data_IF_990094618162
#
_entry.id   IF_990094618162
#
_cell.length_a   1.000
_cell.length_b   1.000
_cell.length_c   1.000
_cell.angle_alpha   90.00
_cell.angle_beta   90.00
_cell.angle_gamma   90.00
#
_symmetry.space_group_name_H-M   'P 1'
#
loop_
_entity.id
_entity.type
_entity.pdbx_description
1 polymer ?
#
# COMPACT_ATOMS: atom_id res chain seq x y z
N UNK A 1 -15.59 -15.20 2.84
CA UNK A 1 -15.34 -16.12 2.64
C UNK A 1 -14.87 -15.97 1.66
N UNK A 2 -14.02 -15.29 0.53
CA UNK A 2 -13.82 -14.99 -0.75
C UNK A 2 -12.40 -15.63 -1.17
N UNK A 3 -11.87 -17.00 -0.53
CA UNK A 3 -10.16 -17.25 -0.45
C UNK A 3 -10.17 -17.60 -2.11
N UNK A 4 -11.01 -17.76 -2.78
CA UNK A 4 -10.59 -17.56 -4.14
C UNK A 4 -9.89 -16.18 -5.19
N UNK A 5 -10.58 -15.38 -4.42
CA UNK A 5 -9.80 -14.17 -4.97
C UNK A 5 -8.52 -13.55 -4.53
N UNK A 6 -7.96 -14.78 -3.67
CA UNK A 6 -6.46 -13.93 -3.02
C UNK A 6 -5.86 -14.82 -3.97
N UNK A 7 -5.97 -16.19 -3.74
CA UNK A 7 -5.00 -17.17 -4.68
C UNK A 7 -4.79 -16.96 -6.24
N UNK A 8 -6.02 -16.43 -6.74
CA UNK A 8 -5.99 -15.93 -8.68
C UNK A 8 -5.16 -14.82 -8.29
N UNK A 9 -5.06 -13.66 -7.54
CA UNK A 9 -4.04 -12.76 -7.90
C UNK A 9 -2.92 -13.06 -7.35
N UNK A 10 -2.47 -13.90 -6.41
CA UNK A 10 -1.05 -14.54 -6.18
C UNK A 10 -0.42 -14.71 -7.46
N UNK A 11 -1.60 -16.09 -8.25
CA UNK A 11 -0.83 -16.63 -8.97
C UNK A 11 -0.80 -15.75 -10.77
N UNK A 12 -1.64 -15.04 -10.48
CA UNK A 12 -1.67 -13.62 -11.63
C UNK A 12 0.00 -12.68 -11.72
N UNK A 13 0.00 -12.70 -10.09
CA UNK A 13 1.03 -11.94 -9.95
C UNK A 13 1.97 -12.50 -10.13
N UNK A 14 2.27 -13.98 -10.00
CA UNK A 14 3.64 -14.67 -10.05
C UNK A 14 3.71 -15.25 -11.98
N UNK A 15 2.57 -15.08 -12.40
CA UNK A 15 2.86 -14.91 -13.59
C UNK A 15 3.41 -14.11 -14.74
N UNK A 16 3.11 -12.44 -13.68
CA UNK A 16 4.15 -11.31 -14.25
C UNK A 16 5.59 -11.64 -13.81
N UNK A 17 5.29 -11.95 -13.15
CA UNK A 17 6.83 -11.81 -12.43
C UNK A 17 8.37 -13.33 -12.86
N UNK A 18 7.44 -14.05 -13.79
CA UNK A 18 7.66 -15.63 -14.30
C UNK A 18 9.19 -14.69 -14.82
N UNK A 19 10.22 -15.00 -15.10
CA UNK A 19 10.91 -14.69 -15.98
C UNK A 19 12.34 -13.41 -15.17
N UNK A 20 11.69 -13.00 -14.62
CA UNK A 20 12.73 -11.74 -13.71
C UNK A 20 12.77 -11.96 -12.35
N UNK A 21 11.93 -13.09 -12.28
CA UNK A 21 12.09 -13.49 -10.32
C UNK A 21 12.02 -14.56 -10.31
N UNK A 22 12.63 -14.89 -9.03
CA UNK A 22 12.86 -16.50 -8.76
C UNK A 22 11.62 -16.97 -8.21
N UNK A 23 10.85 -17.66 -8.34
CA UNK A 23 9.93 -18.39 -7.66
C UNK A 23 9.99 -18.42 -5.86
N UNK A 24 11.58 -18.56 -5.40
CA UNK A 24 11.62 -18.33 -4.40
C UNK A 24 11.34 -16.91 -3.74
N UNK A 25 11.42 -15.69 -4.81
CA UNK A 25 11.34 -14.52 -4.27
C UNK A 25 9.94 -13.70 -4.79
N UNK A 26 8.89 -14.54 -5.26
CA UNK A 26 7.70 -14.14 -5.35
C UNK A 26 6.84 -13.62 -4.36
N UNK A 27 7.07 -14.27 -2.94
CA UNK A 27 6.57 -13.68 -1.70
C UNK A 27 7.41 -12.81 -1.35
N UNK A 28 8.32 -11.89 -1.93
CA UNK A 28 8.98 -10.53 -1.27
C UNK A 28 8.32 -10.02 -2.13
N UNK A 29 7.39 -9.99 -2.88
CA UNK A 29 7.08 -8.97 -4.05
C UNK A 29 5.25 -9.23 -3.50
N UNK A 30 4.81 -9.96 -3.70
CA UNK A 30 3.48 -10.40 -3.24
C UNK A 30 2.68 -9.77 -1.89
N UNK A 31 3.77 -10.39 -0.57
CA UNK A 31 3.64 -10.17 0.41
C UNK A 31 3.59 -8.58 0.90
N UNK A 32 4.84 -7.55 0.70
CA UNK A 32 4.14 -6.37 0.80
C UNK A 32 3.09 -5.97 0.30
N UNK A 33 3.03 -6.17 -1.04
CA UNK A 33 1.48 -5.45 -1.53
C UNK A 33 0.43 -6.25 -0.87
N UNK A 34 -0.15 -7.19 -1.30
CA UNK A 34 -0.54 -7.73 -0.02
C UNK A 34 -1.23 -6.79 1.07
N UNK A 35 -0.06 -6.42 2.22
CA UNK A 35 -0.30 -5.90 3.66
C UNK A 35 -0.69 -4.79 2.80
N UNK A 36 -0.30 -4.11 1.87
CA UNK A 36 -0.40 -2.67 1.58
C UNK A 36 -1.35 -2.22 1.20
N UNK A 37 -2.13 -3.19 0.14
CA UNK A 37 -3.61 -2.99 -0.19
C UNK A 37 -4.95 -3.48 1.23
N UNK A 38 -4.19 -4.48 1.84
CA UNK A 38 -5.27 -4.62 2.99
C UNK A 38 -5.17 -3.15 3.34
N UNK A 39 -4.01 -2.83 3.97
CA UNK A 39 -3.84 -1.37 5.23
C UNK A 39 -4.87 -0.09 3.98
N UNK A 40 -4.35 -0.05 2.95
CA UNK A 40 -5.37 0.48 2.12
C UNK A 40 -6.77 0.56 2.49
N UNK A 41 -7.39 -0.71 2.67
CA UNK A 41 -8.81 -0.81 2.48
C UNK A 41 -9.43 -0.69 3.37
N UNK A 42 -8.43 -0.77 4.70
CA UNK A 42 -9.01 -0.56 6.25
C UNK A 42 -9.25 1.00 6.26
N UNK A 43 -8.47 1.81 6.02
CA UNK A 43 -8.23 3.15 6.16
C UNK A 43 -8.72 3.86 5.07
N UNK A 44 -10.11 3.41 3.84
CA UNK A 44 -10.41 3.81 2.77
C UNK A 44 -11.80 4.84 3.46
N UNK A 45 -12.15 4.07 4.11
CA UNK A 45 -13.77 4.79 5.31
C UNK A 45 -12.89 6.15 5.97
N UNK A 46 -11.80 5.96 6.32
CA UNK A 46 -11.61 6.77 7.62
C UNK A 46 -10.68 7.74 7.30
N UNK A 47 -9.98 7.68 5.97
CA UNK A 47 -9.20 8.47 5.26
C UNK A 47 -9.22 10.21 5.07
N UNK A 48 -10.70 10.51 4.73
CA UNK A 48 -10.68 11.93 4.37
C UNK A 48 -10.85 12.74 5.93
N UNK A 49 -11.25 11.47 6.90
CA UNK A 49 -11.11 12.11 8.24
C UNK A 49 -9.58 12.53 8.63
N UNK A 50 -8.99 11.40 8.87
CA UNK A 50 -7.12 11.40 9.15
C UNK A 50 -6.64 12.43 8.89
N UNK A 51 -6.76 12.95 6.80
CA UNK A 51 -6.50 13.95 6.23
C UNK A 51 -6.76 15.66 6.74
N UNK A 52 -8.28 15.12 7.12
CA UNK A 52 -8.57 16.70 7.70
C UNK A 52 -8.21 16.78 9.05
N UNK A 53 -8.16 16.03 9.66
CA UNK A 53 -7.44 16.19 11.18
C UNK A 53 -5.66 16.59 10.84
N UNK A 54 -5.28 16.18 10.34
CA UNK A 54 -3.90 15.93 10.09
C UNK A 54 -3.61 17.41 9.49
N UNK A 55 -4.22 18.16 8.56
CA UNK A 55 -4.34 19.55 8.59
C UNK A 55 -4.64 20.36 9.41
N UNK A 56 -5.48 20.75 10.17
CA UNK A 56 -6.20 20.94 11.37
C UNK A 56 -5.15 21.21 12.55
N UNK A 57 -4.16 19.96 12.80
CA UNK A 57 -3.16 20.00 13.71
C UNK A 57 -2.34 20.51 13.17
N UNK A 58 -1.41 20.03 12.11
CA UNK A 58 -0.10 21.04 11.68
C UNK A 58 -0.74 22.53 11.81
N UNK A 59 -2.01 23.34 11.24
CA UNK A 59 -1.98 24.67 11.81
C UNK A 59 -1.93 24.77 13.05
N UNK A 60 -2.35 23.82 14.13
CA UNK A 60 -2.04 24.36 15.85
C UNK A 60 -0.62 24.26 16.33
N UNK A 61 0.24 23.63 15.45
CA UNK A 61 1.48 23.20 15.68
C UNK A 61 1.23 22.29 17.38
N UNK A 62 0.49 21.24 17.02
CA UNK A 62 0.14 20.28 17.89
C UNK A 62 0.65 18.66 17.44
N UNK A 63 1.16 18.47 18.43
CA UNK A 63 1.66 16.83 17.57
C UNK A 63 0.34 16.18 17.18
N UNK A 64 -0.02 15.74 15.97
CA UNK A 64 -0.82 15.42 15.07
C UNK A 64 -1.77 13.71 15.86
N UNK A 65 -0.20 13.05 16.06
CA UNK A 65 -0.29 11.67 15.90
C UNK A 65 -1.64 10.58 17.12
N UNK A 66 -1.69 11.18 17.81
CA UNK A 66 -2.88 10.72 18.78
C UNK A 66 -4.49 10.63 18.44
N UNK A 67 -4.56 12.08 17.80
CA UNK A 67 -5.91 12.93 17.00
C UNK A 67 -5.83 11.84 15.85
N UNK A 68 -4.96 11.12 15.00
CA UNK A 68 -4.69 10.70 13.70
C UNK A 68 -5.50 9.48 13.94
N UNK A 69 -4.74 8.47 15.10
CA UNK A 69 -4.92 7.32 15.44
C UNK A 69 -6.84 6.88 16.18
N UNK A 70 -7.10 8.07 16.86
CA UNK A 70 -8.36 8.25 16.84
C UNK A 70 -9.26 8.22 15.90
N UNK A 71 -9.14 8.87 15.00
CA UNK A 71 -9.55 9.19 13.88
C UNK A 71 -9.67 8.27 12.56
N UNK A 72 -8.49 7.30 12.90
CA UNK A 72 -8.13 6.17 11.70
C UNK A 72 -9.25 5.36 12.95
N UNK A 73 -9.57 4.62 14.28
CA UNK A 73 -9.83 3.81 14.94
C UNK A 73 -8.95 2.62 14.79
N UNK A 74 -7.72 2.59 14.27
CA UNK A 74 -7.08 1.54 13.91
C UNK A 74 -5.42 2.10 14.60
N UNK A 75 -4.33 1.09 15.15
CA UNK A 75 -3.09 1.26 15.62
C UNK A 75 -2.44 1.80 14.71
N UNK A 76 -3.10 2.56 13.32
CA UNK A 76 -2.46 2.92 12.98
C UNK A 76 -3.19 3.95 11.60
N UNK A 77 -2.39 4.72 10.78
CA UNK A 77 -3.07 5.65 10.33
C UNK A 77 -1.98 6.02 8.58
N UNK A 78 -2.66 7.00 8.09
CA UNK A 78 -1.76 7.13 6.59
C UNK A 78 -2.08 8.93 6.75
N UNK A 79 -1.14 9.48 6.54
CA UNK A 79 -1.66 10.85 5.88
C UNK A 79 -1.35 11.25 4.45
N UNK A 80 -0.64 10.50 3.79
CA UNK A 80 -0.43 10.66 2.19
C UNK A 80 -1.79 10.67 1.68
N UNK A 81 -1.76 12.10 0.80
CA UNK A 81 -3.03 12.28 -0.02
C UNK A 81 -3.55 11.28 -1.12
N UNK A 82 -2.26 10.13 -1.60
CA UNK A 82 -2.67 9.29 -2.59
C UNK A 82 -3.33 7.63 -2.19
N UNK A 83 -3.94 7.40 -2.68
CA UNK A 83 -4.25 6.06 -2.37
C UNK A 83 -4.35 5.21 -3.81
N UNK A 84 -4.26 3.75 -3.26
CA UNK A 84 -4.33 2.88 -4.55
C UNK A 84 -4.85 2.90 -5.83
N UNK A 85 -6.07 3.64 -5.83
CA UNK A 85 -6.89 4.06 -6.77
C UNK A 85 -6.05 5.46 -7.90
N UNK A 86 -6.21 6.44 -7.22
CA UNK A 86 -5.09 7.62 -7.67
C UNK A 86 -3.50 7.43 -7.87
N UNK A 87 -2.84 6.71 -7.33
CA UNK A 87 -1.64 6.08 -7.99
C UNK A 87 -1.63 5.36 -9.27
N UNK A 88 -2.39 4.79 -9.88
CA UNK A 88 -2.88 4.31 -11.11
C UNK A 88 -3.40 5.23 -11.75
N UNK A 89 -3.46 6.66 -11.92
CA UNK A 89 -3.74 8.01 -12.72
C UNK A 89 -2.41 8.58 -13.46
N UNK A 90 -0.83 8.10 -12.57
CA UNK A 90 0.07 8.28 -12.90
C UNK A 90 0.99 7.29 -13.25
N UNK A 91 0.69 6.90 -14.31
CA UNK A 91 1.85 5.98 -14.30
C UNK A 91 3.44 6.18 -14.53
N UNK A 92 3.84 7.34 -14.96
CA UNK A 92 5.45 7.80 -15.32
C UNK A 92 5.89 7.84 -14.15
N UNK A 93 4.81 8.63 -12.70
CA UNK A 93 5.47 8.28 -11.57
C UNK A 93 5.25 7.80 -10.78
N UNK A 94 4.75 6.18 -10.93
CA UNK A 94 4.06 5.60 -9.89
C UNK A 94 5.22 4.86 -9.24
N UNK A 95 6.28 4.91 -8.86
CA UNK A 95 7.38 4.80 -8.43
C UNK A 95 7.77 5.73 -7.11
N UNK A 96 7.88 7.09 -7.74
CA UNK A 96 7.82 8.21 -6.88
C UNK A 96 6.68 8.00 -6.01
N UNK A 97 5.42 7.86 -6.48
CA UNK A 97 3.85 8.22 -5.86
C UNK A 97 3.89 6.65 -4.84
N UNK A 98 4.37 5.36 -5.13
CA UNK A 98 3.84 4.12 -4.32
C UNK A 98 5.12 4.52 -3.03
N UNK A 99 6.41 5.16 -3.32
CA UNK A 99 7.24 5.48 -1.99
C UNK A 99 6.69 6.32 -1.74
N UNK A 100 6.05 7.81 -2.17
CA UNK A 100 5.31 8.88 -0.93
C UNK A 100 4.43 8.09 -0.23
N UNK A 101 3.40 7.40 -1.35
CA UNK A 101 2.47 6.65 -0.24
C UNK A 101 2.64 5.79 0.93
N UNK A 102 4.07 5.04 1.03
CA UNK A 102 4.29 3.92 1.93
C UNK A 102 5.31 5.13 2.69
N UNK A 103 5.81 6.16 2.65
CA UNK A 103 6.31 7.36 3.65
C UNK A 103 5.23 7.67 4.45
N UNK A 104 3.87 8.00 3.93
CA UNK A 104 3.15 8.62 4.41
C UNK A 104 2.32 7.37 5.72
N UNK A 105 2.69 5.98 5.75
CA UNK A 105 2.35 5.48 6.87
C UNK A 105 2.59 5.92 8.24
N UNK A 106 1.87 5.14 9.39
CA UNK A 106 2.79 5.41 10.66
C UNK A 106 3.99 4.83 11.13
N UNK A 107 4.72 5.00 11.91
CA UNK A 107 5.65 4.61 12.15
C UNK A 107 6.26 3.03 12.23
N UNK A 108 5.16 2.38 12.92
CA UNK A 108 4.86 0.97 12.72
C UNK A 108 4.95 0.54 11.70
N UNK A 109 3.90 1.37 10.33
CA UNK A 109 3.28 0.48 9.19
C UNK A 109 4.90 0.50 8.48
N UNK A 110 5.68 2.04 8.22
CA UNK A 110 7.16 1.79 7.62
C UNK A 110 8.11 1.23 8.13
N UNK A 111 7.98 0.68 9.35
CA UNK A 111 8.79 -0.08 9.95
C UNK A 111 8.51 -1.95 9.51
N UNK A 112 7.55 -2.37 9.00
CA UNK A 112 6.70 -3.49 8.85
C UNK A 112 7.47 -3.45 7.23
N UNK A 113 7.56 -2.42 6.23
CA UNK A 113 7.76 -2.19 5.12
C UNK A 113 8.93 -1.72 4.55
N UNK A 114 9.98 -1.64 5.97
CA UNK A 114 11.52 -1.26 5.68
C UNK A 114 12.27 -3.44 6.27
N UNK A 115 11.05 -3.86 6.96
CA UNK A 115 11.58 -5.54 6.99
C UNK A 115 11.30 -6.14 6.16
N UNK A 116 10.32 -5.83 5.00
CA UNK A 116 9.86 -6.48 3.54
C UNK A 116 10.79 -6.04 2.17
N UNK A 117 11.95 -5.16 2.93
CA UNK A 117 12.38 -4.50 1.68
C UNK A 117 11.97 -3.64 0.87
N UNK A 118 10.84 -3.18 0.86
CA UNK A 118 9.62 -3.10 -0.29
C UNK A 118 10.39 -1.85 -0.83
N UNK A 119 10.87 -1.15 -0.54
CA UNK A 119 11.44 -0.05 -1.79
C UNK A 119 12.35 -0.77 -2.94
N UNK A 120 13.86 -1.83 -2.25
CA UNK A 120 14.10 -2.44 -2.74
C UNK A 120 13.18 -3.06 -4.13
N UNK A 121 12.46 -3.96 -3.83
CA UNK A 121 11.48 -4.57 -4.52
C UNK A 121 10.29 -3.33 -5.28
N UNK A 122 10.50 -2.26 -5.18
CA UNK A 122 9.91 -1.08 -6.20
C UNK A 122 11.39 -0.79 -6.86
N UNK A 123 12.04 -0.73 -6.67
CA UNK A 123 13.19 -0.40 -7.72
C UNK A 123 13.36 -1.73 -8.64
N UNK A 124 13.67 -2.58 -7.94
CA UNK A 124 13.51 -4.11 -9.32
C UNK A 124 12.57 -4.14 -10.08
N UNK A 125 11.26 -3.67 -9.30
CA UNK A 125 10.39 -3.76 -10.30
C UNK A 125 10.04 -3.12 -11.45
N UNK A 126 10.83 -1.92 -10.91
CA UNK A 126 10.88 -0.56 -11.98
C UNK A 126 11.55 -0.65 -12.97
N UNK A 127 12.56 -1.63 -12.59
CA UNK A 127 13.76 -1.94 -13.89
C UNK A 127 13.19 -3.03 -14.61
N UNK A 128 12.66 -3.91 -13.96
CA UNK A 128 12.06 -5.00 -14.60
C UNK A 128 10.39 -4.23 -15.68
N UNK A 129 9.88 -3.06 -15.44
CA UNK A 129 9.01 -2.57 -16.34
C UNK A 129 7.63 -3.35 -15.67
N UNK A 130 7.74 -3.71 -14.36
CA UNK A 130 6.73 -4.81 -13.96
C UNK A 130 5.70 -3.70 -12.87
N UNK A 131 6.68 -2.86 -12.45
CA UNK A 131 5.76 -2.09 -10.76
C UNK A 131 4.60 -1.83 -10.98
N UNK A 132 4.18 -1.01 -12.67
CA UNK A 132 2.73 -0.53 -12.70
C UNK A 132 1.74 -1.83 -12.41
N UNK A 133 2.22 -2.71 -13.52
CA UNK A 133 1.20 -3.89 -14.01
C UNK A 133 1.05 -4.97 -12.63
N UNK A 134 1.82 -5.19 -11.39
CA UNK A 134 1.76 -5.70 -10.42
C UNK A 134 0.94 -4.91 -9.62
N UNK A 135 1.27 -3.61 -9.87
CA UNK A 135 0.28 -2.77 -8.92
C UNK A 135 -1.19 -2.13 -9.03
N UNK A 136 -1.40 -2.32 -10.30
CA UNK A 136 -2.85 -2.47 -10.85
C UNK A 136 -3.48 -3.52 -10.80
N UNK A 137 -2.66 -4.69 -10.47
CA UNK A 137 -3.43 -6.18 -10.25
C UNK A 137 -4.22 -5.99 -7.98
N UNK A 138 -2.99 -5.61 -7.70
CA UNK A 138 -3.70 -5.24 -6.44
C UNK A 138 -4.08 -4.11 -6.05
N UNK A 139 -4.51 -3.20 -7.05
CA UNK A 139 -5.17 -2.08 -6.83
C UNK A 139 -6.94 -2.32 -6.83
N UNK A 140 -7.35 -3.17 -8.09
CA UNK A 140 -8.30 -3.82 -8.31
C UNK A 140 -8.89 -4.81 -7.27
N UNK A 141 -8.38 -4.86 -6.25
CA UNK A 141 -8.77 -6.14 -5.43
C UNK A 141 -9.13 -5.67 -4.06
N UNK A 142 -10.14 -6.35 -3.88
CA UNK A 142 -11.21 -5.68 -2.50
C UNK A 142 -10.03 -6.84 -1.45
N UNK A 143 -9.26 -6.00 -0.71
CA UNK A 143 -9.11 -7.04 0.61
C UNK A 143 -9.66 -6.36 2.22
N UNK A 144 -10.23 -5.97 2.12
CA UNK A 144 -11.02 -5.54 3.75
C UNK A 144 -11.81 -6.86 4.17
N UNK A 145 -11.22 -6.98 5.53
CA UNK A 145 -11.46 -7.62 6.23
C UNK A 145 -12.60 -8.18 6.81
N UNK A 146 -13.27 -7.26 6.13
CA UNK A 146 -15.12 -8.02 6.22
C UNK A 146 -15.68 -8.78 4.82
N UNK A 147 -14.55 -8.60 4.08
CA UNK A 147 -14.97 -8.88 2.63
C UNK A 147 -14.54 -10.52 2.40
N UNK A 148 -13.34 -10.89 3.38
CA UNK A 148 -12.71 -11.87 3.23
C UNK A 148 -13.10 -13.09 4.09
#
# INVERSE_FOLDING_TARGET
>A
MNHHSLSAIIWLVADLLRGDYKQSEYGKVILPFTVLRRLDCVLETTKAAVLAEHADKLKADINPEPFLLRKAGQSFYNISPLDMKKLMGDQDHIRENLCAYSQGFSAAVRDIFERFDFYTQIERLTKAGLLYQVTERFAHVDLHPDKV
#
